data_IF_147247634871
#
_entry.id   IF_147247634871
#
_cell.length_a   1.000
_cell.length_b   1.000
_cell.length_c   1.000
_cell.angle_alpha   90.00
_cell.angle_beta   90.00
_cell.angle_gamma   90.00
#
_symmetry.space_group_name_H-M   'P 1'
#
loop_
_entity.id
_entity.type
_entity.pdbx_description
1 polymer ?
#
# COMPACT_ATOMS: atom_id res chain seq x y z
N UNK A 1 -16.55 17.33 79.37
CA UNK A 1 -17.22 16.10 79.55
C UNK A 1 -18.49 16.69 78.25
N UNK A 2 -18.60 15.89 77.38
CA UNK A 2 -18.97 15.15 76.79
C UNK A 2 -20.31 14.95 76.04
N UNK A 3 -20.07 14.86 74.43
CA UNK A 3 -20.68 14.23 73.80
C UNK A 3 -21.89 14.38 73.61
N UNK A 4 -23.09 14.36 72.32
CA UNK A 4 -23.71 13.93 71.93
C UNK A 4 -24.12 14.22 70.17
N UNK A 5 -24.12 13.10 69.72
CA UNK A 5 -23.91 12.73 68.03
C UNK A 5 -25.20 14.07 67.66
N UNK A 6 -24.75 14.56 66.67
CA UNK A 6 -25.66 15.17 65.81
C UNK A 6 -25.24 15.02 63.97
N UNK A 7 -25.98 13.76 63.85
CA UNK A 7 -25.92 13.40 62.50
C UNK A 7 -26.96 12.66 62.45
N UNK A 8 -27.70 12.76 61.81
CA UNK A 8 -29.16 11.89 61.12
C UNK A 8 -28.35 10.94 59.88
N UNK A 9 -29.04 9.93 60.16
CA UNK A 9 -28.33 8.72 59.46
C UNK A 9 -29.56 9.03 57.84
N UNK A 10 -29.26 9.51 56.57
CA UNK A 10 -29.51 9.29 55.67
C UNK A 10 -29.49 8.31 55.03
N UNK A 11 -30.25 7.34 54.21
CA UNK A 11 -29.90 6.32 53.32
C UNK A 11 -29.31 6.86 52.01
N UNK A 12 -28.93 6.63 51.57
CA UNK A 12 -28.03 6.75 50.15
C UNK A 12 -27.88 5.55 49.59
N UNK A 13 -28.97 5.03 48.40
CA UNK A 13 -28.92 4.02 48.13
C UNK A 13 -28.53 3.87 47.08
N UNK A 14 -26.72 3.75 47.28
CA UNK A 14 -26.09 3.35 46.25
C UNK A 14 -26.00 2.28 45.31
N UNK A 15 -26.99 2.20 44.46
CA UNK A 15 -27.08 1.09 43.59
C UNK A 15 -25.86 0.62 43.29
N UNK A 16 -25.51 -0.59 43.38
CA UNK A 16 -24.64 -0.82 43.12
C UNK A 16 -24.59 -1.47 41.55
N UNK A 17 -23.80 -1.11 41.00
CA UNK A 17 -23.32 -1.44 39.37
C UNK A 17 -23.08 -3.22 39.08
N UNK A 18 -23.52 -4.21 38.50
CA UNK A 18 -22.58 -5.63 38.34
C UNK A 18 -21.80 -5.12 37.38
N UNK A 19 -20.81 -4.43 37.56
CA UNK A 19 -19.89 -4.21 36.39
C UNK A 19 -18.22 -4.54 37.61
N UNK A 20 -18.18 -5.35 38.43
CA UNK A 20 -16.96 -5.73 38.54
C UNK A 20 -17.02 -7.07 37.87
N UNK A 21 -16.63 -6.72 36.63
CA UNK A 21 -15.92 -8.61 35.95
C UNK A 21 -14.57 -8.50 36.06
N UNK A 22 -14.73 -9.67 36.87
CA UNK A 22 -13.33 -10.38 37.49
C UNK A 22 -12.62 -10.53 36.51
N UNK A 23 -11.36 -9.53 36.45
CA UNK A 23 -9.77 -9.48 35.16
C UNK A 23 -9.62 -10.67 36.11
N UNK A 24 -10.19 -11.90 34.76
CA UNK A 24 -9.68 -13.22 35.45
C UNK A 24 -8.01 -12.99 34.59
N UNK A 25 -6.84 -13.19 35.82
CA UNK A 25 -5.47 -12.96 35.77
C UNK A 25 -5.10 -14.26 34.74
N UNK A 26 -4.80 -14.08 33.76
CA UNK A 26 -3.55 -15.56 32.86
C UNK A 26 -2.82 -15.74 33.44
N UNK A 27 -2.08 -14.96 34.80
CA UNK A 27 -1.06 -15.27 35.62
C UNK A 27 -1.07 -16.73 36.31
N UNK A 28 -2.12 -17.58 36.44
CA UNK A 28 -2.04 -18.53 37.06
C UNK A 28 -2.44 -20.12 36.02
N UNK A 29 -1.53 -20.72 35.59
CA UNK A 29 -2.20 -22.00 34.55
C UNK A 29 -2.85 -22.86 35.83
N UNK A 30 -4.21 -22.95 36.17
CA UNK A 30 -5.17 -23.54 36.76
C UNK A 30 -4.70 -24.99 35.92
N UNK A 31 -3.81 -25.91 36.75
CA UNK A 31 -3.93 -27.28 36.54
C UNK A 31 -5.20 -27.58 36.62
N UNK A 32 -5.77 -28.34 35.07
CA UNK A 32 -6.96 -28.89 35.43
C UNK A 32 -7.63 -28.96 34.07
N UNK A 33 -7.82 -28.34 33.19
CA UNK A 33 -8.52 -28.68 31.74
C UNK A 33 -7.67 -28.14 30.82
N UNK A 34 -6.88 -28.51 30.20
CA UNK A 34 -6.51 -29.27 28.85
C UNK A 34 -7.05 -29.18 28.31
N UNK A 35 -7.46 -27.91 27.11
CA UNK A 35 -8.66 -28.10 25.57
C UNK A 35 -8.04 -29.13 24.71
N UNK A 36 -8.38 -30.42 24.48
CA UNK A 36 -7.79 -31.06 23.59
C UNK A 36 -8.00 -30.44 21.94
N UNK A 37 -6.22 -30.82 21.74
CA UNK A 37 -6.24 -30.68 20.33
C UNK A 37 -7.09 -31.28 19.51
N UNK A 38 -8.11 -30.89 19.17
CA UNK A 38 -9.53 -31.65 17.74
C UNK A 38 -8.72 -32.13 16.31
N UNK A 39 -8.07 -30.71 15.97
CA UNK A 39 -6.92 -31.34 14.63
C UNK A 39 -6.06 -30.33 14.68
N UNK A 40 -5.03 -30.68 14.48
CA UNK A 40 -3.61 -30.21 13.98
C UNK A 40 -3.55 -30.11 12.60
N UNK A 41 -3.22 -28.59 12.00
CA UNK A 41 -3.19 -28.49 10.67
C UNK A 41 -1.89 -27.56 10.81
N UNK A 42 -1.16 -28.54 10.03
CA UNK A 42 0.46 -28.32 9.08
C UNK A 42 0.38 -26.77 8.59
N UNK A 43 1.01 -25.52 9.24
CA UNK A 43 1.83 -24.34 8.68
C UNK A 43 3.12 -24.81 7.86
N UNK A 44 3.03 -24.32 6.51
CA UNK A 44 3.71 -24.93 5.42
C UNK A 44 4.25 -23.37 5.31
N UNK A 45 5.67 -22.68 5.21
CA UNK A 45 6.49 -21.72 4.62
C UNK A 45 6.68 -21.88 3.52
N UNK A 46 6.17 -21.21 1.93
CA UNK A 46 6.27 -21.19 0.70
C UNK A 46 7.20 -20.24 0.71
N UNK A 47 8.59 -20.72 -0.24
CA UNK A 47 9.76 -19.44 -0.56
C UNK A 47 9.12 -19.21 -2.22
N UNK A 48 8.84 -18.12 -2.82
CA UNK A 48 8.71 -17.58 -4.07
C UNK A 48 10.16 -18.47 -4.99
N UNK A 49 9.85 -19.26 -5.79
CA UNK A 49 10.88 -20.16 -6.68
C UNK A 49 12.05 -19.08 -6.80
N UNK A 50 11.65 -17.59 -7.70
CA UNK A 50 13.04 -16.93 -7.68
C UNK A 50 12.57 -15.63 -6.92
N UNK A 51 13.39 -15.16 -5.96
CA UNK A 51 13.33 -13.83 -5.03
C UNK A 51 13.89 -12.73 -5.53
N UNK A 52 14.82 -13.00 -6.81
CA UNK A 52 15.61 -12.33 -7.47
C UNK A 52 14.69 -11.74 -8.39
N UNK A 53 14.10 -12.23 -9.19
CA UNK A 53 12.93 -11.99 -10.27
C UNK A 53 11.19 -11.54 -9.75
N UNK A 54 11.17 -12.29 -8.54
CA UNK A 54 9.87 -12.37 -8.24
C UNK A 54 9.19 -11.65 -7.02
N UNK A 55 8.01 -10.42 -6.48
CA UNK A 55 7.96 -10.29 -5.72
C UNK A 55 6.15 -10.36 -5.61
N UNK A 56 5.90 -10.29 -3.99
CA UNK A 56 4.83 -10.48 -3.91
C UNK A 56 3.89 -9.25 -3.39
N UNK A 57 3.35 -8.57 -3.59
CA UNK A 57 2.35 -7.18 -3.88
C UNK A 57 0.92 -7.53 -3.16
N UNK A 58 0.23 -6.94 -2.51
CA UNK A 58 -1.03 -6.78 -2.00
C UNK A 58 -1.48 -5.08 -2.29
N UNK A 59 -2.47 -4.96 -3.07
CA UNK A 59 -2.94 -3.73 -3.76
C UNK A 59 -4.53 -3.96 -3.26
N UNK A 60 -4.72 -2.84 -2.22
CA UNK A 60 -5.85 -2.67 -1.60
C UNK A 60 -6.76 -1.60 -2.61
N UNK A 61 -7.78 -1.87 -2.72
CA UNK A 61 -8.82 -0.66 -3.62
C UNK A 61 -9.91 -0.06 -2.55
N UNK A 62 -9.28 0.89 -2.23
CA UNK A 62 -9.78 2.36 -1.39
C UNK A 62 -11.41 2.36 -1.86
N UNK A 63 -12.10 2.33 -3.22
CA UNK A 63 -13.22 2.87 -3.72
C UNK A 63 -14.37 1.87 -3.62
N UNK A 64 -13.60 0.42 -3.90
CA UNK A 64 -14.74 -0.56 -4.76
C UNK A 64 -14.79 -1.35 -3.31
N UNK A 65 -16.19 -1.95 -3.23
CA UNK A 65 -16.86 -2.55 -2.51
C UNK A 65 -16.64 -4.05 -2.61
N UNK A 66 -16.36 -5.00 -1.46
CA UNK A 66 -15.72 -6.53 -1.35
C UNK A 66 -16.22 -7.17 -2.85
N UNK A 67 -17.89 -6.58 -3.10
CA UNK A 67 -18.73 -7.54 -4.35
C UNK A 67 -18.67 -7.49 -5.42
N UNK A 68 -17.84 -6.44 -5.78
CA UNK A 68 -17.95 -5.40 -6.93
C UNK A 68 -16.55 -6.20 -8.06
N UNK A 69 -15.93 -7.39 -8.09
CA UNK A 69 -14.45 -7.32 -8.65
C UNK A 69 -14.16 -6.93 -10.15
N UNK A 70 -13.16 -6.32 -10.48
CA UNK A 70 -12.91 -6.33 -11.42
C UNK A 70 -13.08 -7.17 -12.60
N UNK A 71 -14.30 -6.88 -13.53
CA UNK A 71 -14.71 -7.85 -14.76
C UNK A 71 -14.15 -7.50 -16.14
N UNK A 72 -12.81 -6.38 -16.07
CA UNK A 72 -12.51 -6.43 -17.32
C UNK A 72 -11.09 -6.77 -17.51
N UNK A 73 -11.37 -7.49 -18.98
CA UNK A 73 -10.08 -7.93 -19.24
C UNK A 73 -8.67 -7.31 -19.82
N UNK A 74 -8.78 -6.15 -19.28
CA UNK A 74 -7.98 -5.62 -19.65
C UNK A 74 -7.38 -4.00 -19.01
N UNK A 75 -7.33 -4.38 -17.82
CA UNK A 75 -6.87 -3.92 -16.86
C UNK A 75 -5.19 -3.76 -17.50
N UNK A 76 -4.70 -2.44 -17.49
CA UNK A 76 -3.11 -1.76 -17.80
C UNK A 76 -2.71 -1.51 -16.44
N UNK A 77 -1.54 -2.01 -16.16
CA UNK A 77 -0.61 -1.99 -15.09
C UNK A 77 0.68 -1.44 -15.52
N UNK A 78 1.16 -0.23 -14.55
CA UNK A 78 2.27 0.73 -14.68
C UNK A 78 3.03 0.77 -13.38
N UNK A 79 3.99 0.82 -13.20
CA UNK A 79 5.17 0.73 -11.80
C UNK A 79 6.27 1.17 -12.23
N UNK A 80 6.78 2.04 -11.03
CA UNK A 80 7.82 2.54 -10.82
C UNK A 80 8.80 2.08 -9.77
N UNK A 81 9.76 0.85 -10.03
CA UNK A 81 10.48 0.06 -8.77
C UNK A 81 11.26 1.02 -7.89
N UNK A 82 11.93 1.67 -8.16
CA UNK A 82 12.74 2.57 -7.80
C UNK A 82 11.96 3.53 -6.62
N UNK A 83 11.13 4.03 -6.96
CA UNK A 83 10.40 5.54 -6.47
C UNK A 83 8.88 4.15 -5.38
N UNK A 84 9.02 3.12 -6.02
CA UNK A 84 8.11 2.47 -5.20
C UNK A 84 6.48 2.50 -5.69
N UNK A 85 6.16 2.83 -6.62
CA UNK A 85 4.93 3.74 -7.14
C UNK A 85 3.96 3.00 -8.15
N UNK A 86 3.11 1.89 -7.75
CA UNK A 86 2.35 1.57 -8.76
C UNK A 86 1.29 2.06 -9.46
N UNK A 87 0.89 1.92 -10.85
CA UNK A 87 -0.39 2.71 -11.12
C UNK A 87 -1.35 1.66 -11.74
N UNK A 88 -2.79 1.34 -11.77
CA UNK A 88 -3.63 0.55 -12.50
C UNK A 88 -4.48 1.67 -13.37
N UNK A 89 -4.40 1.28 -14.40
CA UNK A 89 -5.44 1.77 -15.07
C UNK A 89 -7.19 1.12 -15.62
N UNK A 90 -7.69 1.22 -14.72
CA UNK A 90 -9.44 0.86 -15.43
C UNK A 90 -9.73 1.12 -16.65
N UNK A 91 -10.32 0.68 -16.95
CA UNK A 91 -10.94 1.17 -18.42
C UNK A 91 -12.56 1.11 -17.33
N UNK A 92 -12.88 2.46 -18.32
CA UNK A 92 -14.77 2.99 -18.18
C UNK A 92 -15.79 2.49 -18.83
N UNK A 93 -17.08 2.16 -18.52
CA UNK A 93 -17.99 1.70 -19.34
C UNK A 93 -18.40 3.02 -19.49
N UNK A 94 -18.24 3.82 -21.05
CA UNK A 94 -18.32 5.16 -21.66
C UNK A 94 -20.16 5.09 -22.37
N UNK A 95 -20.93 3.67 -22.15
CA UNK A 95 -22.04 3.90 -23.08
C UNK A 95 -23.09 4.14 -22.39
N UNK A 96 -23.40 4.18 -21.10
CA UNK A 96 -24.18 4.57 -20.12
C UNK A 96 -24.58 5.84 -18.99
N UNK A 97 -23.35 6.51 -18.69
CA UNK A 97 -23.25 7.45 -17.70
C UNK A 97 -21.53 8.42 -17.94
N UNK A 98 -21.93 8.38 -18.99
CA UNK A 98 -20.50 8.99 -19.23
C UNK A 98 -20.89 10.36 -20.03
N UNK A 99 -20.72 11.57 -19.55
CA UNK A 99 -21.00 12.77 -20.14
C UNK A 99 -20.31 13.41 -21.26
N UNK A 100 -20.71 13.62 -22.58
CA UNK A 100 -19.55 13.83 -23.71
C UNK A 100 -19.63 14.89 -23.67
N UNK A 101 -20.51 16.52 -23.17
CA UNK A 101 -20.66 17.38 -22.70
C UNK A 101 -19.27 17.64 -21.95
N UNK A 102 -18.50 17.17 -20.73
CA UNK A 102 -17.76 17.47 -20.26
C UNK A 102 -16.71 17.18 -20.89
N UNK A 103 -16.74 16.27 -21.64
CA UNK A 103 -15.39 15.74 -22.51
C UNK A 103 -14.80 16.80 -23.23
N UNK A 104 -16.16 17.48 -23.97
CA UNK A 104 -15.61 18.73 -24.64
C UNK A 104 -14.96 20.29 -24.06
N UNK A 105 -15.81 20.10 -22.65
CA UNK A 105 -15.04 21.22 -21.77
C UNK A 105 -13.96 20.56 -21.14
N UNK A 106 -13.87 19.75 -21.16
CA UNK A 106 -12.47 19.22 -20.51
C UNK A 106 -10.81 19.20 -21.58
N UNK A 107 -11.41 19.20 -23.02
CA UNK A 107 -10.93 18.62 -24.20
C UNK A 107 -9.88 17.70 -24.64
N UNK A 108 -10.41 16.74 -23.86
CA UNK A 108 -9.55 15.41 -23.65
C UNK A 108 -10.58 14.42 -23.09
N UNK A 109 -10.54 13.03 -23.82
CA UNK A 109 -11.32 12.42 -23.67
C UNK A 109 -10.75 11.46 -22.37
N UNK A 110 -11.72 11.18 -21.40
CA UNK A 110 -11.36 10.49 -19.81
C UNK A 110 -11.88 8.88 -20.10
N UNK A 111 -11.23 8.01 -20.55
CA UNK A 111 -11.76 6.95 -20.70
C UNK A 111 -11.77 5.74 -20.06
N UNK A 112 -10.37 5.97 -18.83
CA UNK A 112 -9.40 5.52 -17.96
C UNK A 112 -9.95 5.82 -17.09
N UNK A 113 -9.73 4.91 -15.76
CA UNK A 113 -9.40 5.54 -14.31
C UNK A 113 -8.22 5.12 -13.82
N UNK A 114 -7.53 5.93 -13.84
CA UNK A 114 -6.15 5.68 -12.84
C UNK A 114 -6.05 5.26 -11.40
N UNK A 115 -5.91 4.15 -11.08
CA UNK A 115 -5.62 4.38 -9.58
C UNK A 115 -4.33 4.05 -9.32
N UNK A 116 -3.76 4.50 -8.50
CA UNK A 116 -2.29 5.22 -8.08
C UNK A 116 -2.14 4.86 -6.28
N UNK A 117 -0.85 3.95 -6.32
CA UNK A 117 -0.68 3.96 -4.85
C UNK A 117 0.88 3.21 -4.65
N UNK A 118 1.39 3.79 -3.64
CA UNK A 118 2.65 3.63 -2.68
C UNK A 118 2.82 2.17 -2.07
N UNK A 119 3.86 1.65 -2.80
CA UNK A 119 4.51 0.16 -2.42
C UNK A 119 4.80 0.71 -0.99
N UNK A 120 4.13 0.11 0.50
CA UNK A 120 4.84 0.04 1.60
C UNK A 120 5.49 -1.16 1.81
N UNK A 121 6.62 -1.60 1.92
CA UNK A 121 7.51 -2.46 2.61
C UNK A 121 7.15 -3.28 4.04
N UNK A 122 6.60 -4.11 3.76
CA UNK A 122 6.39 -5.20 4.89
C UNK A 122 7.52 -5.51 5.33
N UNK A 123 8.24 -4.93 6.38
CA UNK A 123 9.40 -5.37 7.08
C UNK A 123 8.96 -6.61 8.07
N UNK A 124 8.82 -7.79 7.19
CA UNK A 124 8.48 -9.17 8.18
C UNK A 124 7.28 -8.94 9.44
N UNK A 125 6.17 -9.76 8.48
CA UNK A 125 5.33 -9.76 9.60
C UNK A 125 3.99 -10.16 8.88
N UNK A 126 3.47 -9.73 7.67
CA UNK A 126 2.33 -10.26 6.40
C UNK A 126 2.24 -11.37 5.86
N UNK A 127 1.76 -12.21 5.94
CA UNK A 127 1.66 -13.45 5.14
C UNK A 127 0.71 -13.64 4.60
N UNK A 128 0.85 -14.17 3.23
CA UNK A 128 -0.96 -14.47 2.08
C UNK A 128 -0.61 -15.98 3.00
N UNK A 129 -2.02 -16.15 3.36
CA UNK A 129 -1.84 -17.74 3.78
C UNK A 129 -2.98 -18.28 2.87
N UNK A 130 -2.58 -19.82 2.34
CA UNK A 130 -3.56 -20.08 1.28
C UNK A 130 -3.98 -21.39 1.93
N UNK A 131 -5.08 -22.06 2.36
CA UNK A 131 -6.13 -23.45 2.47
C UNK A 131 -5.86 -24.19 1.58
N UNK A 132 -4.85 -25.39 1.75
CA UNK A 132 -4.87 -26.24 0.46
C UNK A 132 -5.32 -27.64 1.23
N UNK A 133 -6.36 -28.44 0.52
CA UNK A 133 -6.60 -29.79 1.22
C UNK A 133 -5.88 -30.97 0.54
N UNK A 134 -4.81 -31.74 1.36
CA UNK A 134 -4.46 -32.67 0.85
C UNK A 134 -5.16 -33.96 1.52
N UNK A 135 -4.52 -34.99 0.54
CA UNK A 135 -5.03 -36.84 0.93
C UNK A 135 -5.12 -36.92 2.36
N UNK A 136 -3.94 -35.87 3.40
CA UNK A 136 -4.02 -36.26 4.67
C UNK A 136 -4.40 -35.31 5.57
N UNK A 137 -5.45 -34.24 5.34
CA UNK A 137 -6.31 -33.32 5.96
C UNK A 137 -5.53 -31.64 4.98
N UNK A 138 -5.86 -30.55 5.78
CA UNK A 138 -5.72 -29.14 5.53
C UNK A 138 -4.60 -28.92 5.63
N UNK A 139 -4.21 -28.31 4.80
CA UNK A 139 -2.66 -27.41 4.96
C UNK A 139 -2.38 -25.95 4.71
N UNK A 140 -2.02 -24.89 6.05
CA UNK A 140 -2.43 -23.64 5.24
C UNK A 140 -0.56 -23.38 4.85
N UNK A 141 -0.70 -23.22 3.59
CA UNK A 141 0.63 -22.76 3.01
C UNK A 141 1.12 -20.98 3.18
N UNK A 142 1.74 -20.53 3.76
CA UNK A 142 2.16 -18.71 4.21
C UNK A 142 3.01 -18.38 3.21
N UNK A 143 2.93 -17.62 2.62
CA UNK A 143 4.05 -16.73 1.48
C UNK A 143 4.44 -15.40 2.15
N UNK A 144 5.21 -15.49 2.67
CA UNK A 144 5.36 -13.59 2.86
C UNK A 144 5.32 -12.83 1.86
N UNK A 145 4.80 -11.67 2.27
CA UNK A 145 4.61 -10.16 1.28
C UNK A 145 5.76 -9.20 1.32
N UNK A 146 6.00 -8.82 0.29
CA UNK A 146 7.52 -8.15 0.30
C UNK A 146 6.74 -6.64 0.17
N UNK A 147 5.58 -6.09 -0.42
CA UNK A 147 4.93 -5.12 -0.16
C UNK A 147 3.41 -4.74 0.11
N UNK A 148 2.85 -4.01 0.61
CA UNK A 148 1.24 -3.20 0.62
C UNK A 148 1.23 -2.19 -0.29
N UNK A 149 0.24 -1.77 -1.10
CA UNK A 149 -0.48 -0.40 -1.23
C UNK A 149 -1.35 -0.37 -1.81
N UNK A 150 -2.00 0.77 -0.74
CA UNK A 150 -3.54 1.11 -1.24
C UNK A 150 -3.66 1.87 -2.43
N UNK A 151 -4.52 1.68 -3.35
CA UNK A 151 -4.54 2.43 -4.70
C UNK A 151 -5.63 2.89 -4.30
N UNK A 152 -5.51 4.75 -4.68
CA UNK A 152 -6.42 5.78 -4.10
C UNK A 152 -6.51 6.12 -6.04
N UNK A 153 -7.55 6.84 -6.83
CA UNK A 153 -7.93 7.55 -7.90
C UNK A 153 -6.71 8.52 -7.88
N UNK A 154 -6.70 8.26 -9.24
CA UNK A 154 -5.25 9.74 -8.81
C UNK A 154 -6.27 10.46 -10.44
N UNK A 155 -6.07 12.08 -10.48
CA UNK A 155 -6.82 12.63 -11.19
C UNK A 155 -5.49 13.25 -12.39
N UNK A 156 -4.83 12.75 -12.96
CA UNK A 156 -3.16 12.99 -13.29
C UNK A 156 -3.51 13.92 -14.81
N UNK A 157 -4.57 13.39 -15.48
CA UNK A 157 -5.30 14.13 -16.57
C UNK A 157 -5.68 15.71 -16.54
N UNK A 158 -5.89 16.15 -14.96
CA UNK A 158 -6.38 17.35 -14.52
C UNK A 158 -5.28 18.05 -14.35
N UNK A 159 -4.22 17.72 -14.16
CA UNK A 159 -2.20 18.55 -14.21
C UNK A 159 -2.12 18.84 -15.06
N UNK A 160 -2.27 17.74 -16.05
CA UNK A 160 -1.93 18.21 -17.19
C UNK A 160 -2.47 18.43 -18.27
N UNK A 161 -3.71 18.90 -18.08
CA UNK A 161 -4.42 19.98 -19.07
C UNK A 161 -4.19 21.59 -18.48
N UNK A 162 -3.73 21.55 -17.04
CA UNK A 162 -3.41 23.04 -16.52
C UNK A 162 -2.11 23.78 -16.96
N UNK A 163 -1.67 22.35 -16.73
CA UNK A 163 0.05 22.39 -17.00
C UNK A 163 -0.51 22.90 -18.68
N UNK A 164 -0.92 21.77 -19.90
CA UNK A 164 -0.47 22.76 -21.06
C UNK A 164 -1.26 24.05 -21.40
N UNK A 165 -2.25 24.50 -20.37
CA UNK A 165 -2.73 25.56 -20.87
C UNK A 165 -2.21 26.78 -20.06
N UNK A 166 -1.19 26.54 -19.20
CA UNK A 166 -0.53 27.70 -18.69
C UNK A 166 0.67 27.52 -19.66
N UNK A 167 1.61 26.48 -19.89
CA UNK A 167 2.32 26.51 -21.04
C UNK A 167 2.01 27.46 -22.49
N UNK A 168 0.71 27.12 -23.11
CA UNK A 168 0.07 27.82 -23.51
C UNK A 168 -0.02 29.26 -23.86
N UNK A 169 -0.43 29.65 -22.29
CA UNK A 169 -0.64 31.39 -22.04
C UNK A 169 0.79 31.79 -21.97
N UNK A 170 1.85 31.26 -21.46
CA UNK A 170 3.24 31.00 -21.61
C UNK A 170 3.74 31.41 -23.15
N UNK A 171 3.60 30.55 -23.51
CA UNK A 171 3.91 30.62 -25.15
C UNK A 171 3.17 32.13 -25.96
N UNK A 172 1.71 32.23 -26.15
CA UNK A 172 1.41 33.51 -26.37
C UNK A 172 2.14 34.33 -26.03
N UNK A 173 2.30 34.68 -24.52
CA UNK A 173 2.60 35.98 -23.47
C UNK A 173 4.06 36.63 -24.55
N UNK A 174 5.03 34.94 -24.37
CA UNK A 174 6.24 35.09 -24.90
C UNK A 174 6.73 35.58 -26.18
N UNK A 175 6.01 35.04 -26.96
CA UNK A 175 5.44 35.66 -28.83
C UNK A 175 5.50 36.70 -28.94
N UNK A 176 4.44 37.37 -27.99
CA UNK A 176 4.04 39.19 -27.98
C UNK A 176 5.22 40.26 -27.54
N UNK A 177 6.34 39.33 -26.84
CA UNK A 177 7.41 40.04 -26.07
C UNK A 177 8.82 40.33 -27.40
N UNK A 178 8.98 40.66 -27.98
CA UNK A 178 10.24 40.93 -29.10
C UNK A 178 11.76 40.85 -27.87
N UNK A 179 11.64 41.49 -26.71
CA UNK A 179 12.58 41.76 -26.13
C UNK A 179 13.28 40.25 -25.06
N UNK A 180 12.58 38.94 -25.48
CA UNK A 180 12.71 37.84 -25.05
C UNK A 180 13.68 36.44 -25.69
N UNK A 181 13.27 36.83 -26.90
CA UNK A 181 13.54 36.01 -28.27
C UNK A 181 15.01 35.83 -28.51
N UNK A 182 16.24 37.27 -27.94
CA UNK A 182 17.32 36.96 -27.98
C UNK A 182 17.78 36.50 -26.73
N UNK A 183 17.37 36.33 -25.43
CA UNK A 183 17.77 35.74 -24.33
C UNK A 183 17.97 34.26 -24.58
N UNK A 184 17.49 33.45 -25.07
CA UNK A 184 17.53 32.18 -25.24
C UNK A 184 18.85 31.60 -26.10
N UNK A 185 19.60 32.57 -26.98
CA UNK A 185 20.64 32.27 -27.88
C UNK A 185 22.09 32.28 -26.72
N UNK A 186 22.37 33.15 -25.02
CA UNK A 186 23.15 32.47 -25.17
C UNK A 186 22.74 32.31 -23.50
N UNK A 187 21.75 31.29 -23.44
CA UNK A 187 22.42 30.62 -21.74
C UNK A 187 23.21 29.75 -21.54
N UNK A 188 24.69 30.55 -21.19
CA UNK A 188 25.76 29.55 -20.59
C UNK A 188 25.41 29.39 -19.37
N UNK A 189 25.22 27.92 -19.23
CA UNK A 189 24.83 27.40 -18.03
C UNK A 189 25.81 27.70 -16.68
N UNK A 190 26.88 28.67 -16.68
CA UNK A 190 27.87 28.79 -15.44
C UNK A 190 27.03 28.80 -14.75
N UNK A 191 26.71 27.77 -13.77
CA UNK A 191 26.01 27.43 -12.40
C UNK A 191 27.04 26.87 -11.84
N UNK A 192 27.78 26.93 -11.69
CA UNK A 192 29.11 25.95 -10.80
C UNK A 192 28.85 26.51 -9.65
N UNK A 193 27.54 26.32 -8.95
CA UNK A 193 27.83 26.42 -7.31
C UNK A 193 29.34 25.61 -6.97
N UNK A 194 29.94 26.66 -6.48
CA UNK A 194 30.97 25.89 -5.81
C UNK A 194 30.64 25.87 -3.93
N UNK A 195 30.86 24.09 -3.94
CA UNK A 195 30.79 24.05 -2.40
C UNK A 195 31.42 24.88 -1.60
N UNK A 196 31.02 26.00 -1.01
CA UNK A 196 31.20 26.40 -0.05
C UNK A 196 30.45 25.99 1.50
N UNK A 197 31.63 24.88 2.01
CA UNK A 197 31.26 24.02 3.47
C UNK A 197 31.23 25.50 4.13
N UNK A 198 30.28 25.78 4.04
CA UNK A 198 29.64 26.86 5.44
C UNK A 198 30.18 26.23 6.74
N UNK A 199 30.18 26.54 7.92
CA UNK A 199 31.75 25.98 9.16
C UNK A 199 29.65 25.22 9.52
N UNK A 200 28.81 25.50 9.53
CA UNK A 200 27.12 25.46 10.10
C UNK A 200 26.71 24.27 9.56
N UNK A 201 27.21 23.02 8.79
CA UNK A 201 26.70 21.38 8.73
C UNK A 201 25.91 21.45 7.92
N UNK A 202 25.18 22.57 7.12
CA UNK A 202 23.94 22.58 6.51
C UNK A 202 24.59 22.59 4.72
N UNK A 203 25.03 21.65 4.49
CA UNK A 203 24.96 21.65 2.71
C UNK A 203 23.63 21.67 2.48
N UNK A 204 22.81 23.01 1.35
CA UNK A 204 21.77 23.00 0.83
C UNK A 204 21.44 21.58 -0.02
N UNK A 205 21.18 20.54 0.25
CA UNK A 205 20.57 19.28 -0.34
C UNK A 205 19.07 20.02 -0.61
N UNK A 206 18.71 19.48 -1.15
CA UNK A 206 17.27 19.05 -1.43
C UNK A 206 16.27 18.19 -0.58
N UNK A 207 15.53 19.00 0.53
CA UNK A 207 14.74 18.17 1.46
C UNK A 207 14.75 16.70 0.65
N UNK A 208 14.49 15.77 1.96
CA UNK A 208 14.01 14.03 1.53
C UNK A 208 13.11 14.00 0.93
N UNK A 209 12.06 14.78 1.00
CA UNK A 209 10.74 15.15 0.06
C UNK A 209 10.52 15.28 -1.69
N UNK A 210 11.44 16.28 -1.31
CA UNK A 210 12.11 16.61 -3.00
C UNK A 210 12.89 15.78 -3.48
N UNK A 211 13.61 15.07 -2.74
CA UNK A 211 14.80 14.26 -3.48
C UNK A 211 13.68 12.73 -3.97
N UNK A 212 12.48 12.64 -3.03
CA UNK A 212 11.59 11.21 -3.38
C UNK A 212 10.83 12.20 -4.63
N UNK A 213 10.33 13.17 -4.85
CA UNK A 213 9.57 13.76 -5.74
C UNK A 213 10.60 14.00 -7.07
N UNK A 214 11.53 14.21 -6.75
CA UNK A 214 13.03 14.52 -8.12
C UNK A 214 13.05 12.75 -8.58
N UNK A 215 13.22 11.73 -8.14
CA UNK A 215 13.63 10.49 -8.13
C UNK A 215 12.34 9.95 -8.93
N UNK A 216 11.37 10.09 -8.06
CA UNK A 216 9.97 9.94 -8.92
C UNK A 216 9.48 10.57 -10.38
N UNK A 217 9.96 12.00 -10.45
CA UNK A 217 9.63 12.44 -12.02
C UNK A 217 10.88 11.83 -12.68
N UNK A 218 12.26 11.55 -12.40
CA UNK A 218 13.06 11.10 -13.10
C UNK A 218 12.63 9.39 -13.51
N UNK A 219 12.33 8.99 -12.91
CA UNK A 219 11.88 7.45 -13.42
C UNK A 219 10.99 7.09 -14.00
N UNK A 220 11.17 6.17 -15.38
CA UNK A 220 10.31 6.04 -16.30
C UNK A 220 9.15 4.94 -15.65
N UNK A 221 8.21 4.78 -16.26
CA UNK A 221 7.32 4.20 -16.34
C UNK A 221 7.73 2.91 -16.53
N UNK A 222 7.37 1.42 -15.90
CA UNK A 222 7.01 0.06 -16.57
C UNK A 222 6.19 -0.26 -16.76
N UNK A 223 5.82 -1.08 -18.08
CA UNK A 223 4.42 -1.64 -18.13
C UNK A 223 4.56 -3.17 -18.04
N UNK A 224 3.34 -3.01 -17.40
CA UNK A 224 3.27 -4.59 -16.80
C UNK A 224 2.20 -5.02 -17.40
N UNK A 225 2.33 -6.67 -18.24
CA UNK A 225 1.32 -7.22 -18.36
C UNK A 225 0.32 -7.80 -17.58
N UNK A 226 -1.32 -7.51 -17.63
CA UNK A 226 -1.83 -7.84 -16.86
C UNK A 226 -2.22 -9.44 -17.18
N UNK A 227 -2.68 -10.10 -16.15
CA UNK A 227 -2.71 -11.89 -16.62
C UNK A 227 -3.99 -12.20 -15.20
N UNK A 228 -5.28 -12.62 -16.30
CA UNK A 228 -6.16 -13.04 -15.04
C UNK A 228 -5.97 -14.55 -14.92
N UNK A 229 -7.14 -14.88 -13.86
CA UNK A 229 -6.72 -16.15 -12.73
C UNK A 229 -6.78 -17.28 -14.42
N UNK A 230 -7.33 -17.15 -15.42
CA UNK A 230 -7.81 -18.54 -15.86
C UNK A 230 -6.49 -18.79 -17.17
N UNK A 231 -5.19 -17.42 -17.41
CA UNK A 231 -4.03 -18.06 -17.86
C UNK A 231 -3.25 -19.58 -17.73
N UNK A 232 -3.05 -19.84 -18.04
CA UNK A 232 -2.21 -21.30 -17.95
C UNK A 232 -0.74 -21.14 -17.47
N UNK A 233 -0.10 -19.91 -17.51
CA UNK A 233 0.92 -19.54 -16.69
C UNK A 233 1.10 -19.68 -15.53
N UNK A 234 -0.47 -18.65 -15.38
CA UNK A 234 -0.45 -18.02 -13.93
C UNK A 234 -0.71 -19.59 -13.10
N UNK A 235 -1.71 -19.88 -13.88
CA UNK A 235 -2.02 -21.50 -13.04
C UNK A 235 -0.74 -22.28 -12.74
N UNK A 236 0.14 -22.87 -13.45
CA UNK A 236 1.30 -23.44 -13.32
C UNK A 236 2.01 -22.56 -12.04
N UNK A 237 2.37 -21.22 -11.83
CA UNK A 237 3.00 -20.65 -11.17
C UNK A 237 2.36 -20.50 -9.56
N UNK A 238 0.69 -20.86 -9.76
CA UNK A 238 -0.35 -21.04 -8.50
C UNK A 238 0.17 -22.19 -8.18
N UNK A 239 0.12 -23.10 -8.78
CA UNK A 239 0.11 -24.45 -8.49
C UNK A 239 1.69 -24.57 -8.00
N UNK A 240 2.43 -24.21 -8.15
CA UNK A 240 4.01 -23.90 -7.81
C UNK A 240 4.18 -23.13 -6.47
N UNK A 241 2.95 -22.69 -6.31
CA UNK A 241 3.38 -21.85 -4.98
C UNK A 241 2.56 -22.31 -3.99
N UNK A 242 2.01 -22.98 -4.28
CA UNK A 242 1.07 -24.23 -3.41
C UNK A 242 1.44 -25.34 -3.22
N UNK A 243 2.18 -26.11 -3.26
CA UNK A 243 3.01 -27.47 -3.28
C UNK A 243 4.36 -26.70 -3.25
N UNK A 244 4.80 -26.24 -2.22
CA UNK A 244 6.43 -26.18 -1.97
C UNK A 244 6.66 -27.55 -1.23
N UNK A 245 7.93 -27.16 -1.38
CA UNK A 245 9.06 -28.31 -0.94
C UNK A 245 8.68 -28.60 1.04
N UNK A 246 8.15 -29.38 1.29
CA UNK A 246 8.03 -29.40 2.76
C UNK A 246 9.38 -29.81 2.81
N UNK A 247 10.12 -29.29 3.42
CA UNK A 247 11.27 -29.30 4.44
C UNK A 247 11.06 -29.39 5.81
N UNK A 248 11.10 -29.83 6.53
CA UNK A 248 10.85 -29.74 8.02
C UNK A 248 11.94 -29.11 8.83
N UNK A 249 11.32 -27.46 9.04
CA UNK A 249 12.03 -26.49 9.97
C UNK A 249 11.87 -27.01 11.49
N UNK A 250 13.04 -27.19 12.62
CA UNK A 250 13.07 -26.89 13.68
C UNK A 250 13.73 -25.75 13.94
N UNK A 251 12.17 -25.51 14.67
CA UNK A 251 12.50 -24.17 15.52
C UNK A 251 12.87 -24.34 17.04
N UNK A 252 13.89 -23.96 17.47
CA UNK A 252 14.48 -24.14 18.54
C UNK A 252 14.80 -22.57 19.32
N UNK A 253 13.60 -21.91 19.94
CA UNK A 253 13.57 -20.78 20.64
C UNK A 253 13.04 -21.13 22.07
N UNK A 254 14.74 -21.05 22.39
CA UNK A 254 13.80 -21.12 23.93
C UNK A 254 13.53 -19.92 24.75
N UNK A 255 12.77 -19.56 25.34
CA UNK A 255 11.74 -18.84 26.08
C UNK A 255 12.65 -17.21 26.85
N UNK A 256 13.76 -17.83 27.23
CA UNK A 256 15.15 -17.38 28.26
C UNK A 256 15.46 -16.16 27.52
N UNK A 257 15.71 -16.55 25.56
CA UNK A 257 16.36 -15.51 24.97
C UNK A 257 15.23 -13.77 24.61
N UNK A 258 14.18 -14.17 24.40
CA UNK A 258 13.29 -13.21 24.24
C UNK A 258 12.67 -11.81 25.16
N UNK A 259 13.22 -12.34 26.39
CA UNK A 259 12.92 -11.74 27.86
C UNK A 259 14.12 -10.38 27.91
#
# INVERSE_FOLDING_TARGET
MEKDNLFVAEEEDVSQSPASEEYHDFTNPSQGDEDPIIQSIPLVHAKLPDRASQSIHVLQYTGKGKNAPFVHDQLKATMKPESKVVEVKIPMDTSKFYDESRTEELGSRVETLALQGVLTNTDGGLYVGKVVEKEGGPQIVLLPLDSTAQLRPSFKYIDDLDTARTAQLRQESSSSDPSKQNAAVQVLQTASKAGQMSADGHSAQIGSCLKHIKKFNEEEWQSLSWRNGEDSALMSLKERLVTPEVAPVSVRTVFDEFA
#
